data_IF_554617079156
#
_entry.id   IF_554617079156
#
_cell.length_a   1.000
_cell.length_b   1.000
_cell.length_c   1.000
_cell.angle_alpha   90.00
_cell.angle_beta   90.00
_cell.angle_gamma   90.00
#
_symmetry.space_group_name_H-M   'P 1'
#
loop_
_entity.id
_entity.type
_entity.pdbx_description
1 polymer ?
#
# COMPACT_ATOMS: atom_id res chain seq x y z
N UNK A 1 4.07 6.20 18.91
CA UNK A 1 2.75 5.54 19.25
C UNK A 1 2.89 3.84 19.03
N UNK A 2 1.98 3.40 19.52
CA UNK A 2 2.25 1.79 19.67
C UNK A 2 1.86 1.56 18.27
N UNK A 3 1.76 -0.26 17.95
CA UNK A 3 1.41 -0.83 16.70
C UNK A 3 0.32 -0.93 17.04
N UNK A 4 -0.36 -1.61 17.68
CA UNK A 4 -2.13 -1.07 17.83
C UNK A 4 -2.84 -0.14 17.77
N UNK A 5 -2.40 0.97 17.85
CA UNK A 5 -3.03 2.13 18.18
C UNK A 5 -2.82 2.87 16.15
N UNK A 6 -1.45 2.78 16.13
CA UNK A 6 -1.81 3.10 14.42
C UNK A 6 -2.28 2.05 13.26
N UNK A 7 -2.62 0.99 13.90
CA UNK A 7 -3.76 -0.01 13.29
C UNK A 7 -5.25 0.08 13.53
N UNK A 8 -5.64 0.92 14.57
CA UNK A 8 -7.09 1.19 15.00
C UNK A 8 -7.09 2.83 14.15
N UNK A 9 -6.13 3.75 14.07
CA UNK A 9 -6.16 4.78 13.53
C UNK A 9 -6.66 4.55 11.72
N UNK A 10 -5.84 3.24 11.38
CA UNK A 10 -6.26 3.24 9.69
C UNK A 10 -7.59 2.46 9.84
N UNK A 11 -8.30 1.76 10.48
CA UNK A 11 -9.62 1.01 10.39
C UNK A 11 -10.33 2.09 10.77
N UNK A 12 -10.34 3.04 12.35
CA UNK A 12 -11.33 4.20 12.53
C UNK A 12 -11.96 4.82 11.22
N UNK A 13 -10.40 5.03 10.25
CA UNK A 13 -10.55 6.15 9.09
C UNK A 13 -11.67 5.22 7.89
N UNK A 14 -11.53 4.07 8.12
CA UNK A 14 -12.42 3.43 6.56
C UNK A 14 -14.14 3.60 7.41
N UNK A 15 -14.75 3.97 8.83
CA UNK A 15 -16.37 3.95 8.98
C UNK A 15 -16.16 5.54 9.06
N UNK A 16 -14.77 6.47 8.96
CA UNK A 16 -15.01 8.04 9.07
C UNK A 16 -15.18 8.93 7.70
N UNK A 17 -15.04 8.19 6.98
CA UNK A 17 -14.88 8.65 5.26
C UNK A 17 -14.98 7.80 4.23
N UNK A 18 -15.70 8.41 3.43
CA UNK A 18 -16.67 7.94 2.10
C UNK A 18 -15.45 7.21 1.11
N UNK A 19 -14.47 8.18 0.78
CA UNK A 19 -13.35 7.79 0.35
C UNK A 19 -11.73 7.84 0.83
N UNK A 20 -10.69 7.90 -0.57
CA UNK A 20 -9.20 8.05 0.09
C UNK A 20 -9.03 9.06 0.24
N UNK A 21 -9.76 10.34 -0.10
CA UNK A 21 -9.42 11.91 0.34
C UNK A 21 -9.62 12.22 1.70
N UNK A 22 -11.03 11.69 1.61
CA UNK A 22 -11.05 11.97 3.10
C UNK A 22 -10.79 11.17 4.55
N UNK A 23 -10.07 10.10 3.71
CA UNK A 23 -9.83 9.05 4.39
C UNK A 23 -8.03 9.68 5.28
N UNK A 24 -7.71 10.19 4.17
CA UNK A 24 -6.16 11.20 4.36
C UNK A 24 -6.55 12.52 5.19
N UNK A 25 -7.51 12.84 4.98
CA UNK A 25 -8.12 14.39 5.54
C UNK A 25 -8.32 13.76 7.18
N UNK A 26 -9.45 12.81 7.10
CA UNK A 26 -9.32 12.42 8.45
C UNK A 26 -8.16 11.80 9.48
N UNK A 27 -7.40 11.37 8.81
CA UNK A 27 -6.22 10.61 9.54
C UNK A 27 -4.94 12.12 9.81
N UNK A 28 -5.19 13.00 8.76
CA UNK A 28 -4.30 14.12 9.16
C UNK A 28 -4.91 14.83 10.20
N UNK A 29 -6.11 15.36 10.55
CA UNK A 29 -6.73 15.76 11.25
C UNK A 29 -6.55 15.20 12.68
N UNK A 30 -6.66 13.87 13.42
CA UNK A 30 -6.67 13.07 14.19
C UNK A 30 -5.47 13.19 14.75
N UNK A 31 -3.96 12.87 13.63
CA UNK A 31 -3.01 12.82 14.38
C UNK A 31 -2.44 14.30 14.73
N UNK A 32 -3.08 15.19 14.06
CA UNK A 32 -2.56 16.71 14.08
C UNK A 32 -2.81 17.00 16.10
N UNK A 33 -4.09 15.79 16.30
CA UNK A 33 -4.28 16.12 17.85
C UNK A 33 -2.87 15.25 18.78
N UNK A 34 -2.76 14.46 18.43
CA UNK A 34 -1.44 13.87 19.30
C UNK A 34 0.22 14.24 19.32
N UNK A 35 0.72 13.66 20.32
CA UNK A 35 1.97 14.32 20.49
C UNK A 35 2.87 14.43 19.37
N UNK A 36 4.00 15.09 19.24
CA UNK A 36 4.66 15.20 17.80
C UNK A 36 5.09 13.91 17.40
N UNK A 37 5.76 13.04 19.10
CA UNK A 37 6.37 11.61 19.20
C UNK A 37 5.43 10.47 18.40
N UNK A 38 4.12 10.81 18.31
CA UNK A 38 3.25 9.89 17.96
C UNK A 38 2.88 9.40 17.01
N UNK A 39 2.85 10.95 16.02
CA UNK A 39 3.03 11.65 14.71
C UNK A 39 4.07 11.29 13.66
N UNK A 40 5.23 11.03 14.44
CA UNK A 40 6.30 10.54 14.08
C UNK A 40 7.04 8.91 14.13
N UNK A 41 5.97 8.23 15.18
CA UNK A 41 5.99 7.33 15.17
C UNK A 41 4.97 6.40 13.71
N UNK A 42 3.88 7.14 13.85
CA UNK A 42 2.92 6.64 12.67
C UNK A 42 3.55 7.07 11.26
N UNK A 43 4.82 7.61 11.45
CA UNK A 43 5.43 7.56 9.73
C UNK A 43 6.38 6.23 10.17
N UNK A 44 7.21 6.38 11.25
CA UNK A 44 7.97 4.92 11.33
C UNK A 44 7.35 3.69 11.14
N UNK A 45 5.90 3.81 11.51
CA UNK A 45 5.54 2.28 11.46
C UNK A 45 4.54 2.29 9.71
N UNK A 46 4.23 3.46 9.36
CA UNK A 46 4.07 3.36 8.03
C UNK A 46 5.08 3.04 6.98
N UNK A 47 6.20 3.59 7.02
CA UNK A 47 7.51 3.44 6.74
C UNK A 47 7.65 1.71 6.55
N UNK A 48 7.59 0.94 7.89
CA UNK A 48 8.29 0.17 8.01
C UNK A 48 6.89 -1.25 7.56
N UNK A 49 5.75 -0.89 7.38
CA UNK A 49 4.46 -1.32 6.96
C UNK A 49 5.08 -1.90 5.23
N UNK A 50 5.09 -0.44 4.98
CA UNK A 50 5.49 -0.60 3.24
C UNK A 50 6.38 -1.75 3.25
N UNK A 51 7.85 -1.52 4.08
CA UNK A 51 9.00 -2.25 3.40
C UNK A 51 8.66 -3.70 3.64
N UNK A 52 7.69 -4.28 4.49
CA UNK A 52 7.09 -5.41 4.36
C UNK A 52 6.68 -6.12 3.16
N UNK A 53 6.17 -5.02 2.20
CA UNK A 53 5.69 -5.83 0.96
C UNK A 53 6.44 -4.64 -0.01
N UNK A 54 7.90 -4.57 0.05
CA UNK A 54 8.82 -3.88 -1.03
C UNK A 54 9.74 -4.74 -1.67
N UNK A 55 9.71 -5.58 -2.59
CA UNK A 55 9.66 -6.44 -3.15
C UNK A 55 9.54 -7.05 -4.57
N UNK A 56 10.54 -7.17 -5.56
CA UNK A 56 9.88 -7.69 -7.02
C UNK A 56 8.40 -8.96 -6.77
N UNK A 57 8.52 -9.49 -5.89
CA UNK A 57 7.33 -10.70 -5.80
C UNK A 57 6.16 -9.67 -5.38
N UNK A 58 5.79 -8.80 -4.67
CA UNK A 58 4.94 -8.04 -4.68
C UNK A 58 4.86 -6.73 -5.50
N UNK A 59 5.65 -6.90 -6.80
CA UNK A 59 5.86 -5.70 -7.35
C UNK A 59 5.28 -6.40 -8.96
N UNK A 60 5.33 -7.38 -8.75
CA UNK A 60 4.70 -8.32 -9.87
C UNK A 60 3.22 -8.87 -9.53
N UNK A 61 2.86 -9.03 -8.27
CA UNK A 61 1.40 -9.64 -8.15
C UNK A 61 0.81 -8.27 -8.25
N UNK A 62 1.20 -7.10 -7.71
CA UNK A 62 0.65 -5.37 -8.16
C UNK A 62 0.26 -5.58 -9.96
N UNK A 63 1.30 -6.14 -10.73
CA UNK A 63 1.48 -5.57 -11.86
C UNK A 63 0.47 -6.82 -12.60
N UNK A 64 0.37 -8.02 -12.31
CA UNK A 64 -1.15 -9.08 -12.56
C UNK A 64 -1.75 -8.26 -12.34
N UNK A 65 -2.27 -7.94 -10.96
CA UNK A 65 -3.69 -7.75 -10.71
C UNK A 65 -4.03 -5.98 -11.64
N UNK A 66 -3.16 -5.07 -11.86
CA UNK A 66 -3.28 -4.01 -12.58
C UNK A 66 -3.20 -4.32 -14.10
N UNK A 67 -3.35 -5.84 -14.79
CA UNK A 67 -3.12 -5.53 -16.13
C UNK A 67 -1.98 -5.34 -17.22
N UNK A 68 -0.94 -5.28 -16.04
CA UNK A 68 0.49 -4.84 -16.70
C UNK A 68 0.54 -3.10 -16.25
N UNK A 69 -0.39 -2.57 -15.98
CA UNK A 69 -0.32 -0.93 -15.50
C UNK A 69 0.08 -0.53 -14.23
N UNK A 70 1.31 -0.96 -14.06
CA UNK A 70 1.67 -0.13 -12.59
C UNK A 70 3.69 -0.20 -12.63
N UNK A 71 3.85 0.86 -12.60
CA UNK A 71 4.79 1.58 -12.65
C UNK A 71 5.50 1.45 -10.90
N UNK A 72 6.53 2.02 -11.01
CA UNK A 72 6.92 1.99 -9.54
C UNK A 72 6.16 3.30 -8.23
N UNK A 73 5.84 4.20 -9.36
CA UNK A 73 4.77 5.01 -8.05
C UNK A 73 3.76 4.25 -8.29
N UNK A 74 2.97 3.69 -8.88
CA UNK A 74 1.71 2.89 -8.86
C UNK A 74 2.19 2.07 -8.18
N UNK A 75 3.24 1.78 -7.89
CA UNK A 75 3.34 -0.10 -7.28
C UNK A 75 3.08 0.91 -5.35
N UNK A 76 4.13 2.34 -5.64
CA UNK A 76 4.44 3.13 -4.35
C UNK A 76 2.96 3.23 -3.73
N UNK A 77 1.61 3.78 -4.57
CA UNK A 77 0.53 3.73 -4.05
C UNK A 77 -0.10 2.50 -3.55
N UNK A 78 0.06 1.01 -4.58
CA UNK A 78 -0.18 -0.17 -4.07
C UNK A 78 0.16 -0.40 -2.60
N UNK A 79 1.01 -0.30 -2.49
CA UNK A 79 1.30 -0.86 -0.83
C UNK A 79 0.51 0.43 0.01
N UNK A 80 0.26 1.42 -0.37
CA UNK A 80 -0.72 2.59 0.62
C UNK A 80 -1.68 1.73 0.61
N UNK A 81 -2.18 1.27 -0.15
CA UNK A 81 -4.00 0.61 -0.89
C UNK A 81 -3.58 -0.60 0.21
N UNK A 82 -2.26 -1.75 0.09
CA UNK A 82 -2.48 -3.00 1.12
C UNK A 82 -2.58 -2.60 2.25
N UNK A 83 -1.62 -1.52 3.25
CA UNK A 83 -2.11 -0.99 4.70
C UNK A 83 -2.95 -0.39 4.69
N UNK A 84 -4.23 0.07 3.50
CA UNK A 84 -5.39 0.83 3.89
C UNK A 84 -6.52 0.17 4.15
N UNK A 85 -5.82 -1.87 3.89
CA UNK A 85 -7.19 -2.83 4.01
C UNK A 85 -7.03 -3.79 5.36
N UNK A 86 -5.88 -2.72 5.76
CA UNK A 86 -5.53 -3.70 7.19
C UNK A 86 -4.22 -4.36 7.47
N UNK A 87 -4.35 -5.11 9.18
CA UNK A 87 -3.30 -5.14 9.00
C UNK A 87 -3.03 -6.72 9.04
N UNK A 88 -4.37 -7.23 8.69
CA UNK A 88 -4.42 -9.24 8.31
C UNK A 88 -4.12 -8.99 7.30
N UNK A 89 -4.54 -8.24 6.00
CA UNK A 89 -4.34 -8.10 4.71
C UNK A 89 -2.86 -8.22 4.63
N UNK A 90 -2.56 -7.16 5.08
CA UNK A 90 -0.94 -6.51 4.85
C UNK A 90 -0.26 -8.15 5.40
N UNK A 91 -0.31 -8.74 6.39
CA UNK A 91 0.64 -9.60 7.13
C UNK A 91 0.52 -10.91 6.29
N UNK A 92 -0.81 -11.30 5.60
CA UNK A 92 -0.87 -12.31 4.57
C UNK A 92 -0.08 -12.16 3.31
N UNK A 93 -0.30 -10.86 2.43
CA UNK A 93 0.21 -10.79 1.21
C UNK A 93 1.70 -10.52 1.69
N UNK A 94 2.42 -10.00 2.83
CA UNK A 94 3.45 -9.85 3.04
C UNK A 94 4.56 -10.88 3.13
N UNK A 95 3.54 -12.03 3.53
CA UNK A 95 3.77 -13.27 3.58
C UNK A 95 4.18 -14.29 2.68
N UNK A 96 3.18 -13.73 1.56
CA UNK A 96 3.29 -14.31 0.18
C UNK A 96 1.82 -13.60 -0.48
N UNK A 97 2.57 -12.99 -1.91
CA UNK A 97 1.79 -11.91 -2.69
C UNK A 97 0.70 -12.73 -3.57
N UNK A 98 0.82 -14.31 -3.58
CA UNK A 98 -0.52 -14.88 -4.22
C UNK A 98 -1.37 -14.71 -3.21
N UNK A 99 -1.57 -14.42 -2.03
CA UNK A 99 -2.67 -14.66 -1.00
C UNK A 99 -3.35 -13.31 -1.73
N UNK A 100 -3.31 -12.02 -2.70
CA UNK A 100 -4.22 -11.23 -2.99
C UNK A 100 -4.88 -11.83 -3.60
N UNK A 101 -4.75 -13.02 -4.28
CA UNK A 101 -6.53 -14.11 -4.72
C UNK A 101 -7.31 -13.80 -3.69
N UNK A 102 -6.86 -13.94 -2.08
CA UNK A 102 -8.02 -14.15 -1.53
C UNK A 102 -8.91 -12.88 -0.69
N UNK A 103 -8.16 -11.77 -1.40
CA UNK A 103 -8.34 -10.45 -0.61
C UNK A 103 -9.76 -10.26 -1.38
N UNK A 104 -11.22 -9.99 -0.67
CA UNK A 104 -12.21 -9.55 -1.44
C UNK A 104 -12.04 -8.44 -2.36
N UNK A 105 -11.20 -7.42 -1.85
CA UNK A 105 -11.17 -6.35 -2.87
C UNK A 105 -10.62 -6.46 -3.46
N UNK A 106 -9.55 -7.16 -3.95
CA UNK A 106 -8.91 -7.77 -5.34
C UNK A 106 -9.91 -8.96 -6.41
N UNK A 107 -10.45 -9.66 -5.40
CA UNK A 107 -11.86 -10.63 -6.05
C UNK A 107 -13.06 -9.24 -6.53
N UNK A 108 -13.13 -8.93 -6.32
CA UNK A 108 -14.45 -7.51 -7.26
C UNK A 108 -13.70 -6.81 -8.11
N UNK A 109 -12.12 -6.64 -8.02
CA UNK A 109 -11.73 -6.04 -9.09
C UNK A 109 -11.62 -7.03 -9.68
N UNK A 110 -10.85 -8.28 -10.19
CA UNK A 110 -10.93 -9.05 -11.24
C UNK A 110 -12.11 -9.52 -11.76
N UNK A 111 -13.22 -9.02 -10.90
CA UNK A 111 -14.51 -9.45 -11.67
C UNK A 111 -15.12 -8.88 -12.73
N UNK A 112 -14.18 -7.43 -12.61
CA UNK A 112 -14.78 -6.32 -13.56
C UNK A 112 -13.75 -6.04 -14.76
N UNK A 113 -12.75 -6.28 -14.47
CA UNK A 113 -11.38 -5.94 -15.13
C UNK A 113 -10.88 -4.84 -15.72
N UNK A 114 -9.47 -4.65 -15.73
CA UNK A 114 -9.34 -3.37 -15.35
C UNK A 114 -9.10 -2.31 -16.26
N UNK A 115 -9.82 -3.12 -17.84
CA UNK A 115 -10.54 -1.93 -18.64
C UNK A 115 -11.70 -0.80 -18.37
N UNK A 116 -12.41 -1.77 -17.43
CA UNK A 116 -13.80 -0.89 -16.85
C UNK A 116 -13.60 -0.56 -15.50
N UNK A 117 -12.64 -0.22 -14.99
CA UNK A 117 -12.68 0.18 -13.78
C UNK A 117 -12.39 1.84 -13.73
N UNK A 118 -13.53 2.71 -12.83
CA UNK A 118 -13.50 4.16 -13.26
C UNK A 118 -11.80 4.27 -12.08
N UNK A 119 -11.51 5.66 -12.31
CA UNK A 119 -10.35 5.83 -11.74
C UNK A 119 -9.86 5.76 -9.98
N UNK A 120 -11.30 5.64 -9.67
CA UNK A 120 -11.23 5.58 -7.97
C UNK A 120 -11.28 3.71 -7.78
N UNK A 121 -11.52 3.53 -8.52
CA UNK A 121 -11.66 1.65 -8.12
C UNK A 121 -10.20 1.07 -8.27
N UNK A 122 -8.75 1.94 -9.02
CA UNK A 122 -7.31 1.26 -9.11
C UNK A 122 -7.22 0.99 -7.55
N UNK A 123 -6.10 -0.01 -7.27
CA UNK A 123 -5.84 -0.39 -5.86
C UNK A 123 -4.57 0.22 -5.59
N UNK A 124 -4.87 1.68 -5.78
CA UNK A 124 -3.78 2.49 -5.45
C UNK A 124 -4.88 3.64 -4.15
N UNK A 125 -3.75 3.82 -3.11
CA UNK A 125 -3.88 4.96 -2.32
C UNK A 125 -2.85 5.94 -2.27
N UNK A 126 -2.27 6.65 -3.74
CA UNK A 126 -1.57 7.80 -3.53
C UNK A 126 -1.81 8.59 -2.38
N UNK A 127 -0.99 9.56 -1.61
CA UNK A 127 -0.73 10.65 -0.61
C UNK A 127 -0.60 10.24 0.75
N UNK A 128 -1.42 8.72 1.06
CA UNK A 128 -1.01 8.52 2.33
C UNK A 128 0.42 8.82 3.31
N UNK A 129 1.26 8.58 2.47
CA UNK A 129 2.77 9.15 2.74
C UNK A 129 2.72 10.08 3.07
N UNK A 130 1.95 11.60 2.70
CA UNK A 130 1.86 12.71 3.40
C UNK A 130 1.02 13.36 4.73
N UNK A 131 0.54 12.13 5.15
CA UNK A 131 -0.49 12.16 6.16
C UNK A 131 -0.21 12.45 7.33
N UNK A 132 1.30 11.72 7.91
CA UNK A 132 2.13 12.40 8.96
C UNK A 132 2.84 13.16 9.17
N UNK A 133 3.26 13.98 7.70
CA UNK A 133 3.92 15.33 7.47
C UNK A 133 2.92 16.21 7.64
N UNK A 134 1.85 16.20 6.84
CA UNK A 134 0.65 17.32 7.17
C UNK A 134 0.85 17.86 8.40
N UNK A 135 -0.18 16.08 9.37
CA UNK A 135 -0.50 16.30 10.90
C UNK A 135 1.15 17.09 11.72
N UNK A 136 1.91 16.46 11.81
CA UNK A 136 3.36 17.15 12.02
C UNK A 136 3.36 18.56 12.19
N UNK A 137 3.39 19.08 10.70
CA UNK A 137 3.41 20.58 10.11
C UNK A 137 2.11 21.33 11.13
N UNK A 138 0.88 20.77 10.82
CA UNK A 138 -0.14 21.41 11.35
C UNK A 138 0.11 21.28 13.21
N UNK A 139 0.16 20.41 13.13
CA UNK A 139 0.33 20.50 15.24
C UNK A 139 1.85 21.47 15.86
N UNK A 140 3.15 21.49 14.93
CA UNK A 140 4.37 22.25 15.18
C UNK A 140 4.79 23.21 14.45
N UNK A 141 3.94 23.22 13.07
CA UNK A 141 4.49 24.84 12.76
C UNK A 141 6.26 24.01 11.45
N UNK A 142 6.37 23.04 12.30
CA UNK A 142 7.71 22.30 11.56
C UNK A 142 7.68 21.32 10.63
N UNK A 143 8.64 21.15 9.70
CA UNK A 143 8.92 19.91 8.90
C UNK A 143 9.16 18.53 10.21
N UNK A 144 8.76 17.35 9.48
CA UNK A 144 8.82 16.04 9.82
C UNK A 144 10.07 15.38 9.97
N UNK A 145 10.49 15.75 8.50
CA UNK A 145 11.93 15.40 8.65
C UNK A 145 13.12 15.90 9.18
N UNK A 146 13.00 16.51 9.80
CA UNK A 146 14.21 17.06 10.56
C UNK A 146 13.94 16.54 12.05
N UNK A 147 12.71 15.76 12.01
CA UNK A 147 12.62 14.91 13.37
C UNK A 147 12.86 13.59 12.93
N UNK A 148 12.59 12.94 12.01
CA UNK A 148 13.27 12.07 11.31
C UNK A 148 14.52 11.71 11.10
N UNK A 149 15.30 12.62 10.80
CA UNK A 149 16.83 12.67 10.29
C UNK A 149 17.58 12.67 11.80
N UNK A 150 16.68 13.12 12.89
CA UNK A 150 17.51 13.56 14.45
C UNK A 150 17.40 11.71 14.95
N UNK A 151 16.31 10.97 14.41
CA UNK A 151 16.29 9.39 14.52
C UNK A 151 17.06 8.82 13.77
N UNK A 152 17.47 9.89 12.78
CA UNK A 152 18.38 8.41 11.43
C UNK A 152 17.21 7.50 10.85
N UNK A 153 16.34 7.99 10.43
CA UNK A 153 15.27 7.62 9.83
C UNK A 153 14.99 8.04 8.58
N UNK A 154 15.44 6.90 7.74
CA UNK A 154 15.07 8.02 6.30
C UNK A 154 13.98 7.56 5.22
N UNK A 155 13.09 8.82 5.38
CA UNK A 155 12.23 9.00 4.34
C UNK A 155 11.90 8.14 3.32
N UNK A 156 10.86 7.83 3.30
CA UNK A 156 10.47 6.48 2.37
C UNK A 156 9.71 7.25 1.36
N UNK A 157 9.76 8.04 0.20
CA UNK A 157 9.02 8.98 -0.81
C UNK A 157 8.73 8.26 -2.15
N UNK A 158 9.46 6.89 -2.17
CA UNK A 158 9.38 6.17 -3.51
C UNK A 158 8.96 4.31 -3.07
N UNK A 159 9.00 3.97 -4.26
CA UNK A 159 8.87 2.40 -3.92
C UNK A 159 10.48 2.03 -3.74
N UNK A 160 11.72 3.06 -3.87
CA UNK A 160 13.30 2.72 -3.90
C UNK A 160 13.44 1.56 -4.34
N UNK A 161 14.92 0.94 -3.91
CA UNK A 161 15.07 -0.15 -4.55
C UNK A 161 14.24 -1.68 -4.16
N UNK A 162 13.94 -2.04 -4.60
CA UNK A 162 12.82 -3.59 -4.55
C UNK A 162 14.09 -4.13 -3.82
N UNK A 163 13.65 -5.58 -2.78
CA UNK A 163 14.67 -6.42 -2.58
C UNK A 163 14.12 -7.65 -3.34
N UNK A 164 15.39 -8.74 -3.48
CA UNK A 164 15.19 -9.67 -3.96
C UNK A 164 14.92 -10.31 -5.38
N UNK A 165 14.89 -11.29 -5.90
CA UNK A 165 14.76 -11.35 -6.90
C UNK A 165 13.97 -11.09 -8.05
N UNK A 166 14.91 -10.85 -9.28
CA UNK A 166 14.55 -9.89 -10.49
C UNK A 166 13.56 -10.84 -11.37
N UNK A 167 12.76 -11.11 -12.16
CA UNK A 167 11.80 -11.70 -13.10
C UNK A 167 11.38 -10.72 -14.21
N UNK A 168 10.98 -11.26 -15.41
CA UNK A 168 10.38 -11.03 -16.16
C UNK A 168 8.65 -10.58 -15.74
N UNK A 169 8.08 -9.56 -15.47
CA UNK A 169 7.05 -9.12 -15.29
C UNK A 169 6.36 -9.57 -16.37
N UNK A 170 6.15 -9.42 -17.53
CA UNK A 170 5.44 -9.75 -18.38
C UNK A 170 5.58 -11.04 -18.71
N UNK A 171 5.93 -11.85 -18.35
CA UNK A 171 5.77 -13.53 -18.67
C UNK A 171 4.77 -14.15 -18.14
N UNK A 172 4.16 -14.74 -18.88
CA UNK A 172 2.96 -15.50 -18.35
C UNK A 172 3.33 -16.73 -17.47
N UNK A 173 4.61 -17.13 -17.52
CA UNK A 173 4.85 -18.36 -17.36
C UNK A 173 5.49 -17.89 -15.71
N UNK A 174 6.02 -16.97 -15.62
CA UNK A 174 6.58 -16.49 -14.20
C UNK A 174 5.14 -16.14 -13.45
N UNK A 175 4.19 -15.30 -14.01
CA UNK A 175 2.81 -15.56 -13.12
C UNK A 175 2.37 -16.55 -12.67
N UNK A 176 2.19 -17.85 -13.47
CA UNK A 176 1.37 -18.69 -13.54
C UNK A 176 2.15 -19.83 -12.49
N UNK A 177 3.54 -19.38 -12.21
CA UNK A 177 4.10 -20.48 -11.20
C UNK A 177 4.65 -19.61 -10.09
N UNK A 178 4.48 -18.37 -9.70
CA UNK A 178 4.56 -17.55 -8.31
C UNK A 178 3.19 -17.45 -8.12
N UNK A 179 2.21 -16.91 -8.62
CA UNK A 179 1.18 -16.05 -8.09
C UNK A 179 0.33 -17.19 -8.86
N UNK A 180 -0.04 -18.33 -8.77
CA UNK A 180 -0.98 -19.14 -9.37
C UNK A 180 -2.62 -18.99 -8.98
N UNK A 181 -2.91 -18.44 -7.88
CA UNK A 181 -3.94 -18.39 -8.00
C UNK A 181 -4.59 -17.06 -8.36
N UNK A 182 -3.73 -15.89 -8.01
CA UNK A 182 -4.19 -14.80 -8.72
C UNK A 182 -4.67 -14.60 -10.34
N UNK A 183 -3.41 -15.04 -10.57
CA UNK A 183 -3.23 -15.47 -12.51
C UNK A 183 -4.29 -16.24 -12.86
N UNK A 184 -4.71 -17.29 -11.78
CA UNK A 184 -6.12 -18.00 -12.50
C UNK A 184 -7.40 -17.28 -12.58
N UNK A 185 -7.51 -16.36 -11.30
CA UNK A 185 -8.41 -15.37 -11.50
C UNK A 185 -8.29 -14.07 -12.10
N UNK A 186 -7.49 -13.84 -12.62
CA UNK A 186 -6.96 -12.38 -13.60
C UNK A 186 -7.11 -13.11 -14.87
N UNK A 187 -7.75 -14.82 -15.17
CA UNK A 187 -8.20 -15.08 -16.49
C UNK A 187 -6.71 -15.35 -17.44
N UNK A 188 -5.09 -15.32 -16.63
CA UNK A 188 -4.39 -15.35 -17.20
C UNK A 188 -4.17 -16.75 -18.13
N UNK A 189 -4.90 -17.75 -17.88
CA UNK A 189 -4.57 -18.57 -18.65
C UNK A 189 -5.32 -18.91 -20.20
N UNK A 190 -5.73 -17.70 -20.62
CA UNK A 190 -6.33 -17.64 -21.64
C UNK A 190 -5.20 -17.21 -22.77
N UNK A 191 -4.21 -16.53 -22.00
CA UNK A 191 -3.07 -15.30 -22.52
C UNK A 191 -1.91 -16.44 -22.29
N UNK A 192 -1.62 -17.39 -22.02
CA UNK A 192 -0.50 -18.07 -21.48
C UNK A 192 -0.74 -19.67 -23.01
N UNK A 193 -1.82 -19.41 -23.57
CA UNK A 193 -2.09 -21.07 -24.71
C UNK A 193 -1.69 -20.33 -25.88
#
# INVERSE_FOLDING_TARGET
MDLDVFWDLLDESTHSASDQRERRAWLTSRLALLLPGDIVGFEVLLSASRGRVNTFSHWHAAYVLCDGLCSAEQFFAFQSWLIGLGRDVLGSVASCPDALAEVPAVRTLLAVGAQSWPDAAWPLWPGLERVPREAFFAATGRSLDRALAILGCVPVTDAGPFSGPVWDLDSPVEAAVRLPRLWELSGGQEKAA
#
